data_IF_366962709079
#
_entry.id   IF_366962709079
#
_cell.length_a   1.000
_cell.length_b   1.000
_cell.length_c   1.000
_cell.angle_alpha   90.00
_cell.angle_beta   90.00
_cell.angle_gamma   90.00
#
_symmetry.space_group_name_H-M   'P 1'
#
loop_
_entity.id
_entity.type
_entity.pdbx_description
1 polymer ?
#
# COMPACT_ATOMS: atom_id res chain seq x y z
N UNK A 1 15.06 45.59 -22.58
CA UNK A 1 15.48 44.35 -22.64
C UNK A 1 15.39 43.93 -21.19
N UNK A 2 14.08 43.63 -20.77
CA UNK A 2 14.17 43.30 -19.07
C UNK A 2 14.67 41.53 -19.52
N UNK A 3 15.83 41.07 -18.40
CA UNK A 3 16.26 39.59 -18.46
C UNK A 3 15.19 39.16 -17.64
N UNK A 4 14.32 38.29 -18.02
CA UNK A 4 13.65 37.86 -16.72
C UNK A 4 13.86 36.82 -16.16
N UNK A 5 14.02 37.30 -14.41
CA UNK A 5 14.43 36.67 -13.77
C UNK A 5 12.95 35.58 -13.44
N UNK A 6 14.28 34.00 -13.98
CA UNK A 6 12.99 33.12 -13.60
C UNK A 6 13.18 33.20 -11.96
N UNK A 7 12.00 33.50 -11.40
CA UNK A 7 11.71 33.32 -9.43
C UNK A 7 11.35 31.99 -9.87
N UNK A 8 12.65 31.37 -9.06
CA UNK A 8 12.36 29.99 -8.84
C UNK A 8 10.76 29.81 -8.37
N UNK A 9 10.36 28.55 -8.82
CA UNK A 9 8.29 28.39 -8.63
C UNK A 9 8.91 27.92 -6.72
N UNK A 10 8.38 28.70 -5.94
CA UNK A 10 8.81 27.83 -4.52
C UNK A 10 7.54 26.64 -4.39
N UNK A 11 8.28 25.73 -4.24
CA UNK A 11 7.36 25.07 -3.68
C UNK A 11 6.42 23.68 -4.30
N UNK A 12 6.29 23.73 -5.49
CA UNK A 12 6.18 22.44 -5.81
C UNK A 12 6.52 20.87 -6.29
N UNK A 13 6.03 20.35 -5.13
CA UNK A 13 6.33 18.91 -4.69
C UNK A 13 6.15 17.82 -6.53
N UNK A 14 6.46 17.18 -6.81
CA UNK A 14 6.06 16.05 -7.64
C UNK A 14 6.81 14.85 -7.16
N UNK A 15 6.04 13.71 -7.24
CA UNK A 15 6.42 12.19 -7.07
C UNK A 15 5.97 11.33 -8.25
N UNK A 16 7.29 10.76 -8.62
CA UNK A 16 7.02 9.99 -10.13
C UNK A 16 6.74 8.66 -8.71
N UNK A 17 5.52 7.55 -9.64
CA UNK A 17 4.94 6.54 -8.99
C UNK A 17 5.47 5.47 -9.85
N UNK A 18 6.32 4.49 -9.76
CA UNK A 18 7.02 3.57 -10.35
C UNK A 18 6.19 2.55 -9.99
N UNK A 19 5.51 1.69 -11.38
CA UNK A 19 5.08 -0.02 -10.97
C UNK A 19 5.94 -0.55 -11.85
N UNK A 20 6.60 -1.56 -10.67
CA UNK A 20 7.76 -2.35 -10.94
C UNK A 20 7.53 -4.26 -10.22
N UNK A 21 7.82 -4.63 -11.75
CA UNK A 21 8.09 -6.27 -10.94
C UNK A 21 9.17 -6.37 -9.87
N UNK A 22 8.93 -6.91 -8.82
CA UNK A 22 9.84 -7.42 -7.55
C UNK A 22 11.13 -7.97 -8.63
N UNK A 23 12.04 -7.46 -7.98
CA UNK A 23 13.21 -8.17 -8.40
C UNK A 23 14.44 -7.06 -8.61
N UNK A 24 15.21 -7.86 -10.13
CA UNK A 24 16.45 -6.92 -9.82
C UNK A 24 16.04 -5.38 -10.66
N UNK A 25 15.13 -5.55 -11.36
CA UNK A 25 14.64 -4.25 -12.55
C UNK A 25 14.43 -3.24 -11.34
N UNK A 26 13.64 -3.62 -9.96
CA UNK A 26 13.51 -2.64 -8.97
C UNK A 26 14.44 -2.29 -8.43
N UNK A 27 15.49 -3.36 -8.00
CA UNK A 27 16.41 -2.93 -7.05
C UNK A 27 17.27 -1.91 -7.96
N UNK A 28 17.60 -2.29 -9.14
CA UNK A 28 18.63 -1.44 -10.57
C UNK A 28 17.50 0.17 -10.14
N UNK A 29 16.56 0.13 -10.12
CA UNK A 29 15.75 1.32 -10.44
C UNK A 29 15.78 2.72 -9.07
N UNK A 30 15.67 1.56 -7.65
CA UNK A 30 15.72 2.27 -6.34
C UNK A 30 17.30 3.01 -6.53
N UNK A 31 18.63 2.02 -7.06
CA UNK A 31 20.21 2.04 -7.19
C UNK A 31 19.86 3.49 -7.84
N UNK A 32 19.49 3.64 -9.12
CA UNK A 32 19.39 4.82 -9.97
C UNK A 32 19.15 5.78 -9.62
N UNK A 33 18.01 5.61 -8.85
CA UNK A 33 17.19 6.70 -8.39
C UNK A 33 17.98 7.54 -7.37
N UNK A 34 18.38 6.79 -6.49
CA UNK A 34 19.44 7.13 -5.57
C UNK A 34 20.69 8.08 -6.00
N UNK A 35 21.41 7.30 -7.13
CA UNK A 35 22.33 8.50 -7.38
C UNK A 35 21.98 9.33 -7.78
N UNK A 36 20.88 9.47 -8.43
CA UNK A 36 20.24 11.03 -9.33
C UNK A 36 20.48 12.15 -7.92
N UNK A 37 20.26 11.50 -6.74
CA UNK A 37 20.54 12.42 -5.31
C UNK A 37 19.04 12.45 -5.12
N UNK A 38 17.83 11.71 -5.28
CA UNK A 38 16.56 11.73 -4.61
C UNK A 38 17.13 11.26 -3.44
N UNK A 39 16.61 12.62 -2.13
CA UNK A 39 16.68 11.99 -0.50
C UNK A 39 15.46 10.98 0.06
N UNK A 40 16.53 10.28 0.86
CA UNK A 40 16.36 9.04 1.61
C UNK A 40 14.63 9.10 2.17
N UNK A 41 14.06 10.14 2.55
CA UNK A 41 13.10 10.61 3.03
C UNK A 41 11.79 10.79 1.72
N UNK A 42 12.57 11.18 0.82
CA UNK A 42 11.21 11.25 -0.51
C UNK A 42 11.32 9.91 -1.64
N UNK A 43 12.19 8.55 -0.90
CA UNK A 43 11.91 7.69 -1.43
C UNK A 43 11.28 6.62 -1.00
N UNK A 44 10.31 5.98 -1.24
CA UNK A 44 9.86 4.54 -0.70
C UNK A 44 9.24 3.38 -1.77
N UNK A 45 9.34 2.64 -0.99
CA UNK A 45 9.13 1.08 -1.78
C UNK A 45 7.88 0.28 -0.72
N UNK A 46 6.58 0.34 -1.48
CA UNK A 46 5.38 -0.52 -1.26
C UNK A 46 5.57 -2.04 -2.05
N UNK A 47 5.62 -2.93 -1.07
CA UNK A 47 5.63 -4.57 -1.31
C UNK A 47 4.84 -5.37 -0.93
N UNK A 48 4.01 -6.68 -1.30
CA UNK A 48 3.42 -7.56 -1.12
C UNK A 48 3.79 -8.62 -0.42
N UNK A 49 4.36 -9.06 0.42
CA UNK A 49 4.98 -10.47 0.78
C UNK A 49 4.04 -11.32 1.72
N UNK A 50 4.35 -12.97 1.01
CA UNK A 50 3.49 -13.78 1.75
C UNK A 50 4.18 -14.00 3.09
N UNK A 51 5.32 -14.23 3.37
CA UNK A 51 6.21 -14.06 4.24
C UNK A 51 6.92 -13.32 4.89
N UNK A 52 6.67 -13.08 6.48
CA UNK A 52 7.76 -12.44 7.28
C UNK A 52 8.96 -12.18 7.02
N UNK A 53 9.76 -12.80 5.98
CA UNK A 53 11.01 -13.12 5.91
C UNK A 53 11.62 -11.81 6.01
N UNK A 54 13.24 -11.85 5.90
CA UNK A 54 13.92 -10.75 5.90
C UNK A 54 13.75 -10.28 4.04
N UNK A 55 13.28 -8.78 4.12
CA UNK A 55 13.57 -8.48 2.88
C UNK A 55 14.83 -8.26 1.73
N UNK A 56 15.02 -8.75 0.63
CA UNK A 56 16.01 -8.60 0.31
C UNK A 56 16.40 -7.14 0.31
N UNK A 57 18.03 -7.17 0.26
CA UNK A 57 18.53 -5.92 1.02
C UNK A 57 18.38 -5.22 -0.15
N UNK A 58 17.59 -3.49 0.23
CA UNK A 58 17.56 -2.27 -0.44
C UNK A 58 18.65 -1.83 -0.51
N UNK A 59 19.37 -0.66 -1.24
CA UNK A 59 20.18 0.26 -1.00
C UNK A 59 19.97 1.15 -0.01
N UNK A 60 21.09 1.49 1.08
CA UNK A 60 21.18 2.16 1.71
C UNK A 60 20.13 3.41 2.25
N UNK A 61 19.41 3.36 3.10
CA UNK A 61 18.65 4.65 2.96
C UNK A 61 17.58 4.43 2.67
N UNK A 62 16.88 3.02 1.85
CA UNK A 62 15.54 3.20 1.27
C UNK A 62 14.81 2.48 2.32
N UNK A 63 13.72 3.35 2.27
CA UNK A 63 12.05 2.91 3.25
C UNK A 63 11.23 2.02 2.47
N UNK A 64 10.79 1.17 3.23
CA UNK A 64 10.01 0.24 2.33
C UNK A 64 8.66 -0.28 3.43
N UNK A 65 7.63 -0.41 2.92
CA UNK A 65 6.46 -0.81 3.39
C UNK A 65 5.75 -2.01 3.12
N UNK A 66 5.88 -3.49 4.13
CA UNK A 66 5.59 -4.26 3.84
C UNK A 66 4.12 -4.34 3.89
N UNK A 67 3.98 -4.86 2.75
CA UNK A 67 2.42 -5.38 3.19
C UNK A 67 1.72 -6.46 3.22
N UNK A 68 1.83 -7.54 4.19
CA UNK A 68 1.23 -8.92 4.63
C UNK A 68 0.50 -9.66 3.65
N UNK A 69 0.75 -10.43 2.69
CA UNK A 69 -0.15 -10.86 2.05
C UNK A 69 -1.15 -11.92 2.05
N UNK A 70 -1.36 -12.17 3.51
CA UNK A 70 -1.99 -12.77 4.64
C UNK A 70 -3.59 -12.83 4.12
N UNK A 71 -3.98 -13.97 4.26
CA UNK A 71 -5.00 -14.63 3.90
C UNK A 71 -5.96 -14.75 5.11
N UNK A 72 -5.23 -14.67 6.68
CA UNK A 72 -6.09 -14.82 7.86
C UNK A 72 -6.86 -13.55 8.24
N UNK A 73 -6.91 -12.49 7.27
CA UNK A 73 -8.22 -11.30 7.26
C UNK A 73 -8.88 -12.13 6.87
N UNK A 74 -9.23 -12.71 5.76
CA UNK A 74 -10.66 -13.50 5.12
C UNK A 74 -11.15 -14.34 5.94
N UNK A 75 -10.12 -15.39 6.71
CA UNK A 75 -10.74 -16.60 7.27
C UNK A 75 -12.04 -16.35 8.63
N UNK A 76 -11.65 -15.36 8.83
CA UNK A 76 -12.29 -15.32 10.39
C UNK A 76 -13.67 -14.21 10.04
N UNK A 77 -14.15 -13.39 9.27
CA UNK A 77 -15.01 -12.97 8.76
C UNK A 77 -15.71 -13.57 7.69
N UNK A 78 -15.49 -14.57 7.04
CA UNK A 78 -15.61 -15.61 5.78
C UNK A 78 -16.04 -16.90 6.68
N UNK A 79 -15.65 -17.14 8.07
CA UNK A 79 -16.40 -18.00 9.28
C UNK A 79 -17.66 -17.50 9.75
N UNK A 80 -17.83 -16.49 10.30
CA UNK A 80 -18.60 -15.81 10.89
C UNK A 80 -19.98 -15.80 9.35
N UNK A 81 -19.28 -15.64 8.98
CA UNK A 81 -20.73 -15.37 7.41
C UNK A 81 -21.18 -16.84 6.80
N UNK A 82 -20.24 -17.92 6.86
CA UNK A 82 -21.21 -19.00 6.90
C UNK A 82 -21.94 -19.30 8.22
N UNK A 83 -21.38 -19.65 9.51
CA UNK A 83 -21.81 -19.53 10.48
C UNK A 83 -23.47 -19.04 10.29
N UNK A 84 -23.56 -17.67 10.22
CA UNK A 84 -24.40 -17.09 10.01
C UNK A 84 -25.67 -17.36 9.27
N UNK A 85 -25.46 -17.85 7.71
CA UNK A 85 -26.38 -18.60 6.70
C UNK A 85 -26.67 -19.68 7.63
N UNK A 86 -25.63 -20.89 8.30
CA UNK A 86 -26.23 -21.78 8.83
C UNK A 86 -27.52 -22.05 9.65
N UNK A 87 -27.09 -20.81 10.98
CA UNK A 87 -27.77 -20.49 12.03
C UNK A 87 -29.20 -20.49 11.15
N UNK A 88 -28.94 -19.11 10.04
CA UNK A 88 -30.70 -18.32 9.26
C UNK A 88 -31.44 -19.42 8.82
N UNK A 89 -30.84 -20.61 8.15
CA UNK A 89 -31.52 -22.01 7.53
C UNK A 89 -32.04 -22.57 8.92
N UNK A 90 -31.39 -23.21 9.69
CA UNK A 90 -31.58 -23.68 10.80
C UNK A 90 -33.04 -23.20 11.34
N UNK A 91 -32.83 -21.92 11.34
CA UNK A 91 -34.24 -21.17 11.74
C UNK A 91 -35.41 -21.02 10.99
N UNK A 92 -34.94 -20.93 9.79
CA UNK A 92 -36.27 -20.67 8.71
C UNK A 92 -36.74 -21.94 8.36
N UNK A 93 -36.31 -23.01 8.83
CA UNK A 93 -36.55 -24.58 8.70
C UNK A 93 -37.68 -25.16 10.43
N UNK A 94 -37.43 -24.33 11.36
CA UNK A 94 -37.55 -24.86 12.93
C UNK A 94 -38.63 -23.55 12.98
N UNK A 95 -38.90 -22.62 12.75
CA UNK A 95 -39.98 -21.64 12.97
C UNK A 95 -40.22 -20.49 11.82
N UNK A 96 -41.11 -21.20 10.83
CA UNK A 96 -40.80 -20.74 9.27
C UNK A 96 -41.28 -19.23 9.13
N UNK A 97 -41.80 -18.89 9.94
CA UNK A 97 -42.84 -17.32 10.50
C UNK A 97 -42.04 -16.29 10.40
N UNK A 98 -40.74 -16.88 11.43
CA UNK A 98 -39.89 -15.73 12.01
C UNK A 98 -38.48 -15.95 11.24
N UNK A 99 -38.30 -17.18 11.16
CA UNK A 99 -37.03 -17.97 10.25
C UNK A 99 -36.63 -17.18 9.28
N UNK A 100 -37.55 -17.41 8.17
CA UNK A 100 -37.68 -16.63 6.65
C UNK A 100 -37.24 -15.32 7.11
N UNK A 101 -37.21 -14.22 7.73
CA UNK A 101 -37.28 -12.63 7.78
C UNK A 101 -35.78 -12.57 8.29
N UNK A 102 -35.58 -13.75 9.48
CA UNK A 102 -33.90 -13.53 10.21
C UNK A 102 -33.49 -14.39 8.63
N UNK A 103 -32.96 -15.28 8.31
CA UNK A 103 -32.46 -15.70 7.48
C UNK A 103 -32.37 -14.34 5.87
N UNK A 104 -33.11 -13.35 5.81
CA UNK A 104 -33.01 -12.66 5.24
C UNK A 104 -31.97 -11.59 5.49
N UNK A 105 -31.94 -11.17 6.65
CA UNK A 105 -31.21 -10.47 8.04
C UNK A 105 -29.92 -10.88 8.13
N UNK A 106 -29.50 -12.41 8.47
CA UNK A 106 -28.63 -12.91 8.59
C UNK A 106 -27.15 -12.85 7.14
N UNK A 107 -28.28 -13.17 5.78
CA UNK A 107 -27.84 -13.38 5.12
C UNK A 107 -27.04 -11.76 4.76
N UNK A 108 -27.93 -10.78 4.50
CA UNK A 108 -27.35 -9.92 4.32
C UNK A 108 -26.14 -9.13 5.47
N UNK A 109 -26.16 -9.30 6.56
CA UNK A 109 -25.03 -8.87 7.59
C UNK A 109 -23.53 -9.72 6.44
N UNK A 110 -24.13 -11.21 6.68
CA UNK A 110 -23.26 -12.07 6.28
C UNK A 110 -22.17 -11.51 4.68
N UNK A 111 -23.25 -10.79 4.06
CA UNK A 111 -22.75 -10.39 2.54
C UNK A 111 -21.90 -8.83 3.13
N UNK A 112 -22.62 -7.59 3.90
CA UNK A 112 -21.95 -6.52 4.40
C UNK A 112 -20.89 -7.04 4.96
N UNK A 113 -20.36 -8.06 5.66
CA UNK A 113 -18.82 -8.46 6.30
C UNK A 113 -18.17 -9.23 5.70
N UNK A 114 -18.59 -9.70 4.32
CA UNK A 114 -17.97 -10.44 3.24
C UNK A 114 -17.11 -8.71 2.33
N UNK A 115 -18.50 -8.36 2.41
CA UNK A 115 -17.62 -7.21 1.32
C UNK A 115 -16.80 -6.05 2.04
N UNK A 116 -17.07 -6.12 3.36
CA UNK A 116 -16.15 -5.38 4.23
C UNK A 116 -15.22 -5.51 4.64
N UNK A 117 -14.57 -7.18 4.42
CA UNK A 117 -13.76 -8.18 4.53
C UNK A 117 -12.75 -7.79 3.14
N UNK A 118 -13.32 -7.79 1.82
CA UNK A 118 -12.57 -7.77 0.68
C UNK A 118 -11.69 -6.08 0.57
N UNK A 119 -12.48 -5.13 1.70
CA UNK A 119 -11.92 -3.53 1.33
C UNK A 119 -10.72 -3.83 2.10
N UNK A 120 -10.15 -4.28 3.13
CA UNK A 120 -9.23 -4.27 4.37
C UNK A 120 -8.00 -4.58 3.90
N UNK A 121 -8.10 -5.82 2.92
CA UNK A 121 -6.61 -6.12 2.08
C UNK A 121 -6.20 -5.03 1.08
N UNK A 122 -4.55 -4.91 1.10
CA UNK A 122 -4.27 -4.43 0.06
C UNK A 122 -3.32 -2.99 0.16
N UNK A 123 -3.27 -2.35 -0.94
CA UNK A 123 -2.46 -0.97 -0.65
C UNK A 123 -3.48 0.26 -0.03
N UNK A 124 -4.45 0.15 -0.79
CA UNK A 124 -5.86 1.20 -0.72
C UNK A 124 -5.82 1.67 0.78
N UNK A 125 -5.52 1.42 1.43
CA UNK A 125 -5.62 2.41 3.16
C UNK A 125 -4.40 3.13 2.75
N UNK A 126 -3.30 2.80 2.15
CA UNK A 126 -2.01 3.54 2.25
C UNK A 126 -2.26 4.86 1.29
N UNK A 127 -3.14 4.54 0.01
CA UNK A 127 -3.48 5.45 -0.98
C UNK A 127 -4.68 6.11 -0.78
N UNK A 128 -5.43 6.10 0.14
CA UNK A 128 -6.47 7.16 0.39
C UNK A 128 -6.55 7.78 1.90
N UNK A 129 -4.51 7.36 2.08
CA UNK A 129 -4.30 8.34 3.18
C UNK A 129 -3.08 9.29 2.78
N UNK A 130 -2.86 9.17 1.55
CA UNK A 130 -1.78 9.85 0.66
C UNK A 130 -2.83 11.08 0.02
N UNK A 131 -4.22 10.90 -0.08
CA UNK A 131 -5.07 11.11 -0.95
C UNK A 131 -4.41 11.17 -2.59
N UNK A 132 -4.34 10.26 -2.97
CA UNK A 132 -3.49 9.64 -4.34
C UNK A 132 -5.13 10.05 -5.46
N UNK A 133 -4.56 10.32 -6.47
CA UNK A 133 -5.57 10.65 -7.32
C UNK A 133 -6.64 9.36 -7.84
N UNK A 134 -7.78 9.19 -7.55
CA UNK A 134 -8.42 8.19 -7.78
C UNK A 134 -8.67 7.11 -8.91
N UNK A 135 -8.81 7.94 -10.03
CA UNK A 135 -8.24 6.96 -11.32
C UNK A 135 -6.97 6.34 -11.09
N UNK A 136 -5.68 6.85 -10.87
CA UNK A 136 -4.29 6.54 -10.57
C UNK A 136 -4.57 4.97 -9.39
N UNK A 137 -5.26 5.34 -8.26
CA UNK A 137 -5.00 5.07 -7.34
C UNK A 137 -5.76 3.45 -7.44
N UNK A 138 -6.76 2.99 -8.33
CA UNK A 138 -7.45 2.38 -8.61
C UNK A 138 -6.72 1.46 -9.75
N UNK A 139 -5.81 2.19 -10.50
CA UNK A 139 -4.81 1.28 -11.31
C UNK A 139 -3.48 0.74 -10.70
N UNK A 140 -3.12 1.47 -9.59
CA UNK A 140 -2.03 1.32 -8.58
C UNK A 140 -2.24 -0.17 -8.06
N UNK A 141 -3.47 0.44 -7.09
CA UNK A 141 -4.15 -0.87 -6.31
C UNK A 141 -4.48 -2.56 -6.98
N UNK A 142 -4.91 -2.46 -8.50
CA UNK A 142 -5.03 -3.41 -9.29
C UNK A 142 -3.65 -4.02 -9.76
N UNK A 143 -2.74 -3.38 -9.68
CA UNK A 143 -1.51 -3.90 -10.04
C UNK A 143 -0.65 -4.26 -8.90
N UNK A 144 -1.07 -3.85 -7.66
CA UNK A 144 -0.44 -4.05 -6.58
C UNK A 144 -0.89 -5.40 -6.20
N UNK A 145 -2.12 -5.68 -6.71
CA UNK A 145 -3.01 -6.52 -6.24
C UNK A 145 -2.02 -8.22 -6.94
N UNK A 146 -1.87 -7.74 -8.47
CA UNK A 146 -1.17 -8.71 -9.12
C UNK A 146 0.10 -8.81 -8.76
N UNK A 147 0.76 -8.37 -7.47
CA UNK A 147 2.10 -8.53 -7.35
C UNK A 147 2.96 -7.36 -7.37
N UNK A 148 2.62 -6.47 -8.24
CA UNK A 148 4.01 -5.70 -8.53
C UNK A 148 4.29 -4.45 -7.40
N UNK A 149 4.97 -4.04 -7.56
CA UNK A 149 5.34 -3.12 -6.32
C UNK A 149 5.31 -1.57 -6.91
N UNK A 150 5.08 -0.74 -5.69
CA UNK A 150 4.68 0.69 -6.06
C UNK A 150 5.98 1.28 -5.27
N UNK A 151 6.66 2.12 -6.14
CA UNK A 151 7.71 2.73 -5.91
C UNK A 151 7.50 4.09 -5.83
N UNK A 152 7.73 4.90 -4.51
CA UNK A 152 6.97 6.36 -4.80
C UNK A 152 8.77 7.10 -5.04
N UNK A 153 9.19 8.18 -5.51
CA UNK A 153 9.99 8.90 -5.71
C UNK A 153 9.65 10.37 -5.64
N UNK A 154 9.26 11.04 -4.45
CA UNK A 154 8.88 12.38 -4.35
C UNK A 154 10.48 13.12 -4.54
N UNK A 155 9.87 14.39 -5.39
CA UNK A 155 11.44 15.34 -5.32
C UNK A 155 10.47 17.12 -5.25
N UNK A 156 11.21 17.92 -4.83
CA UNK A 156 11.06 19.53 -5.49
C UNK A 156 11.40 20.07 -7.03
N UNK A 157 12.71 19.29 -7.43
CA UNK A 157 13.83 19.53 -8.64
C UNK A 157 13.04 18.94 -9.67
N UNK A 158 12.17 19.74 -10.92
CA UNK A 158 11.74 19.24 -11.84
C UNK A 158 12.65 18.64 -12.33
N UNK A 159 13.65 18.79 -12.79
CA UNK A 159 14.62 18.44 -13.51
C UNK A 159 15.37 17.29 -13.30
N UNK A 160 14.85 16.37 -12.40
CA UNK A 160 15.19 15.27 -11.95
C UNK A 160 13.86 14.24 -11.88
N UNK A 161 12.78 15.22 -12.60
CA UNK A 161 11.29 13.84 -13.18
C UNK A 161 11.68 12.97 -14.49
N UNK A 162 12.20 14.02 -15.20
CA UNK A 162 12.78 12.74 -16.22
C UNK A 162 13.82 11.81 -15.90
N UNK A 163 14.91 11.74 -15.38
CA UNK A 163 15.78 10.94 -15.01
C UNK A 163 15.18 10.11 -14.18
N UNK A 164 14.44 10.18 -13.15
CA UNK A 164 13.90 9.48 -12.30
C UNK A 164 12.60 8.47 -12.70
N UNK A 165 12.00 8.89 -14.17
CA UNK A 165 11.27 8.45 -15.08
C UNK A 165 11.42 7.29 -16.09
N UNK A 166 13.11 7.76 -16.19
CA UNK A 166 13.81 6.92 -16.85
C UNK A 166 14.74 5.47 -16.14
N UNK A 167 14.70 5.83 -14.66
CA UNK A 167 15.29 4.71 -14.25
C UNK A 167 14.16 3.44 -13.83
N UNK A 168 13.01 4.30 -13.28
CA UNK A 168 11.88 3.23 -13.26
C UNK A 168 11.44 2.77 -14.51
N UNK A 169 11.37 3.39 -16.10
CA UNK A 169 11.73 2.65 -17.38
C UNK A 169 12.61 1.84 -17.61
N UNK A 170 13.98 1.72 -17.08
CA UNK A 170 15.19 1.01 -17.37
C UNK A 170 14.83 -0.31 -16.32
N UNK A 171 14.30 0.05 -15.28
CA UNK A 171 13.50 -1.37 -14.21
C UNK A 171 12.62 -2.06 -14.69
N UNK A 172 12.23 -1.99 -15.96
CA UNK A 172 10.43 -3.00 -16.96
C UNK A 172 9.42 -2.11 -15.95
N UNK A 173 9.17 -0.87 -15.40
CA UNK A 173 8.24 -0.46 -14.79
C UNK A 173 7.33 0.61 -15.50
N UNK A 174 6.26 0.78 -15.22
CA UNK A 174 5.41 1.81 -15.87
C UNK A 174 5.37 2.77 -14.69
N UNK A 175 5.42 4.09 -15.27
CA UNK A 175 5.02 5.40 -14.39
C UNK A 175 3.93 6.16 -14.18
N UNK A 176 4.19 6.78 -13.34
CA UNK A 176 2.83 8.01 -13.34
C UNK A 176 3.92 9.54 -12.60
N UNK A 177 2.84 10.44 -12.77
CA UNK A 177 4.09 11.64 -12.35
C UNK A 177 2.38 12.09 -11.70
N UNK A 178 2.91 12.81 -10.37
CA UNK A 178 1.70 13.44 -9.24
C UNK A 178 2.43 14.48 -9.28
N UNK A 179 1.57 16.17 -9.35
CA UNK A 179 2.12 17.32 -8.80
C UNK A 179 1.82 17.49 -8.03
N UNK A 180 2.15 16.58 -6.65
CA UNK A 180 2.43 16.78 -5.51
C UNK A 180 3.16 15.79 -4.31
N UNK A 181 3.26 15.64 -3.28
CA UNK A 181 4.44 15.30 -2.74
C UNK A 181 3.27 13.53 -1.93
N UNK A 182 3.55 12.62 -2.93
CA UNK A 182 2.89 11.70 -2.04
C UNK A 182 3.88 10.76 -1.10
N UNK A 183 3.68 10.61 -0.03
CA UNK A 183 4.75 10.16 1.42
C UNK A 183 3.70 9.19 2.05
N UNK A 184 3.51 7.82 1.45
CA UNK A 184 3.14 6.54 2.01
C UNK A 184 3.47 6.38 3.14
N UNK A 185 2.96 6.23 4.32
CA UNK A 185 3.02 5.86 5.77
C UNK A 185 2.44 4.48 6.00
N UNK A 186 2.95 4.03 7.04
CA UNK A 186 2.35 2.59 7.05
C UNK A 186 1.35 2.48 8.33
N UNK A 187 0.41 1.37 8.08
CA UNK A 187 -1.10 2.18 8.45
C UNK A 187 -1.37 0.35 8.99
N UNK A 188 -2.15 0.08 9.83
CA UNK A 188 -2.29 -0.61 10.50
C UNK A 188 -2.09 -2.46 10.50
N UNK A 189 -1.67 -2.59 8.87
CA UNK A 189 -1.54 -3.64 8.79
C UNK A 189 -0.31 -3.44 7.80
N UNK A 190 0.43 -2.88 7.75
CA UNK A 190 1.63 -2.54 7.04
C UNK A 190 3.04 -2.19 8.08
N UNK A 191 4.09 -2.62 8.02
CA UNK A 191 5.62 -2.33 8.60
C UNK A 191 6.10 -1.78 7.92
N UNK A 192 6.68 -0.43 8.28
CA UNK A 192 7.42 0.00 7.75
C UNK A 192 9.13 -0.48 8.72
N UNK A 193 9.82 -0.01 7.19
CA UNK A 193 11.43 -0.68 7.43
C UNK A 193 12.30 0.42 7.15
N UNK A 194 13.56 0.52 7.04
CA UNK A 194 14.32 1.37 6.58
C UNK A 194 15.39 1.10 6.76
N UNK A 195 16.42 0.39 5.69
CA UNK A 195 17.47 -0.44 5.63
C UNK A 195 18.53 0.75 5.97
N UNK A 196 19.22 0.17 6.85
CA UNK A 196 20.89 1.05 7.61
C UNK A 196 20.52 2.09 8.54
N UNK A 197 19.12 2.23 9.10
CA UNK A 197 19.08 3.39 10.07
C UNK A 197 18.16 2.95 10.95
N UNK A 198 18.48 3.11 12.21
CA UNK A 198 17.97 2.24 13.41
C UNK A 198 16.38 3.03 13.85
N UNK A 199 15.88 2.93 12.88
CA UNK A 199 13.96 3.12 12.78
C UNK A 199 13.43 1.79 12.65
N UNK A 200 13.57 1.43 13.68
CA UNK A 200 12.35 -0.62 13.79
C UNK A 200 11.25 0.57 14.43
N UNK A 201 10.59 0.94 13.69
CA UNK A 201 8.99 1.43 13.99
C UNK A 201 8.12 -0.45 13.85
N UNK A 202 8.50 -1.33 14.32
CA UNK A 202 7.48 -2.50 14.09
C UNK A 202 6.89 -2.92 15.80
N UNK A 203 5.62 -2.67 15.40
CA UNK A 203 4.80 -2.95 16.65
C UNK A 203 4.97 -3.60 18.19
N UNK A 204 5.95 -2.59 18.87
CA UNK A 204 6.39 -2.93 20.05
C UNK A 204 5.84 -1.80 21.27
N UNK A 205 4.61 -1.65 20.48
CA UNK A 205 3.31 -0.95 21.82
C UNK A 205 2.69 -2.16 22.30
N UNK A 206 2.20 -3.31 22.29
CA UNK A 206 1.52 -4.08 22.75
C UNK A 206 2.35 -4.72 23.56
N UNK A 207 3.26 -4.82 24.05
CA UNK A 207 3.82 -5.76 24.56
C UNK A 207 4.71 -5.34 26.14
N UNK A 208 4.16 -4.28 26.53
CA UNK A 208 4.04 -3.59 27.56
C UNK A 208 2.87 -3.35 28.45
N UNK A 209 2.29 -4.16 28.67
CA UNK A 209 1.29 -4.76 29.91
C UNK A 209 0.46 -5.91 30.09
N UNK A 210 2.01 -6.68 31.36
CA UNK A 210 1.30 -7.82 31.79
C UNK A 210 3.24 -8.36 32.78
N UNK A 211 3.33 -7.43 33.65
CA UNK A 211 4.05 -8.01 34.36
C UNK A 211 4.14 -6.72 35.73
N UNK A 212 3.75 -6.90 36.73
CA UNK A 212 4.01 -6.21 37.93
C UNK A 212 2.78 -6.85 39.02
#
# INVERSE_FOLDING_TARGET
MVEGRDVPEQGSWYTVVGVIDDGTGLNQAVTEIRELGVDRDDLTVVLKRVDAGEPEPFPDGTRYIVIPADRRGLEVPLGFAIAFIVFGIFFAITTPAIGIPTLMVFVSLAFILFAASLTRVGVTPILMEMEAPQEEADAWNDAFEFGKVLLFASTRERRLLRPVREAVQRGGGMYYIVDRRLEPRAVHQATMHRVGGGYQSGSSVFERTGEA
#
